data_IF_970853078886
#
_entry.id   IF_970853078886
#
_cell.length_a   1.000
_cell.length_b   1.000
_cell.length_c   1.000
_cell.angle_alpha   90.00
_cell.angle_beta   90.00
_cell.angle_gamma   90.00
#
_symmetry.space_group_name_H-M   'P 1'
#
loop_
_entity.id
_entity.type
_entity.pdbx_description
1 polymer ?
#
# COMPACT_ATOMS: atom_id res chain seq x y z
N UNK A 1 -41.00 -8.92 -64.40
CA UNK A 1 -40.56 -7.64 -64.88
C UNK A 1 -39.45 -7.67 -64.42
N UNK A 2 -37.99 -8.11 -64.77
CA UNK A 2 -37.19 -7.54 -65.81
C UNK A 2 -36.68 -6.22 -65.45
N UNK A 3 -35.78 -5.85 -64.93
CA UNK A 3 -34.66 -5.06 -65.42
C UNK A 3 -33.30 -4.68 -64.74
N UNK A 4 -32.16 -5.42 -65.32
CA UNK A 4 -31.12 -4.98 -66.26
C UNK A 4 -30.15 -4.18 -64.73
N UNK A 5 -29.25 -5.41 -64.54
CA UNK A 5 -27.53 -4.69 -64.25
C UNK A 5 -27.10 -4.00 -65.42
N UNK A 6 -26.26 -2.96 -65.43
CA UNK A 6 -24.89 -2.85 -65.66
C UNK A 6 -23.92 -2.26 -65.31
N UNK A 7 -23.25 -3.38 -65.47
CA UNK A 7 -21.54 -3.29 -64.88
C UNK A 7 -20.83 -1.82 -65.63
N UNK A 8 -20.14 -1.15 -64.57
CA UNK A 8 -19.02 -0.29 -65.35
C UNK A 8 -17.94 -0.85 -65.42
N UNK A 9 -17.18 -0.92 -66.41
CA UNK A 9 -16.00 -1.60 -66.75
C UNK A 9 -14.35 -0.58 -65.92
N UNK A 10 -13.75 -1.10 -65.64
CA UNK A 10 -12.65 -0.93 -65.10
C UNK A 10 -11.44 -0.45 -66.29
N UNK A 11 -11.65 -0.45 -67.09
CA UNK A 11 -10.94 0.08 -68.67
C UNK A 11 -10.98 1.09 -69.39
N UNK A 12 -11.34 2.14 -68.41
CA UNK A 12 -11.33 3.48 -69.39
C UNK A 12 -10.92 4.80 -68.37
N UNK A 13 -9.89 4.48 -68.00
CA UNK A 13 -9.63 5.71 -66.86
C UNK A 13 -8.16 6.01 -67.01
N UNK A 14 -7.52 5.63 -67.95
CA UNK A 14 -6.06 5.88 -68.96
C UNK A 14 -6.06 6.02 -70.04
N UNK A 15 -6.63 7.56 -70.65
CA UNK A 15 -6.07 8.01 -71.29
C UNK A 15 -6.53 9.43 -71.28
N UNK A 16 -5.38 10.33 -71.28
CA UNK A 16 -5.70 11.92 -71.31
C UNK A 16 -4.35 12.89 -70.89
N UNK A 17 -3.38 13.06 -71.59
CA UNK A 17 -2.70 14.13 -71.43
C UNK A 17 -1.95 14.46 -70.40
N UNK A 18 -0.28 14.08 -71.16
CA UNK A 18 0.63 14.73 -70.47
C UNK A 18 0.80 16.06 -71.10
N UNK A 19 1.04 17.31 -70.57
CA UNK A 19 1.74 18.64 -70.57
C UNK A 19 2.63 18.93 -69.42
N UNK A 20 4.03 19.17 -69.54
CA UNK A 20 4.96 19.15 -68.83
C UNK A 20 5.06 20.97 -68.51
N UNK A 21 5.13 21.08 -67.44
CA UNK A 21 5.77 22.16 -67.20
C UNK A 21 7.10 21.93 -65.90
N UNK A 22 8.30 22.82 -66.51
CA UNK A 22 9.66 22.04 -65.34
C UNK A 22 9.30 23.30 -64.39
N UNK A 23 9.21 23.21 -63.43
CA UNK A 23 9.67 24.61 -62.23
C UNK A 23 10.38 24.09 -61.07
N UNK A 24 11.63 23.90 -61.22
CA UNK A 24 12.48 23.33 -59.82
C UNK A 24 11.89 24.15 -58.65
N UNK A 25 11.55 23.07 -57.71
CA UNK A 25 11.68 23.07 -56.43
C UNK A 25 12.41 22.16 -56.03
N UNK A 26 13.64 22.72 -55.36
CA UNK A 26 14.73 22.28 -54.69
C UNK A 26 13.73 21.00 -53.53
N UNK A 27 13.99 19.77 -53.03
CA UNK A 27 13.02 19.07 -52.53
C UNK A 27 13.78 19.00 -50.93
N UNK A 28 13.44 19.76 -50.39
CA UNK A 28 14.30 19.81 -49.09
C UNK A 28 13.71 17.98 -48.67
N UNK A 29 14.16 17.55 -48.07
CA UNK A 29 14.19 15.98 -47.64
C UNK A 29 13.52 16.51 -46.05
N UNK A 30 12.01 16.35 -46.24
CA UNK A 30 11.64 16.88 -44.76
C UNK A 30 11.91 15.03 -44.19
N UNK A 31 13.25 15.39 -43.33
CA UNK A 31 13.52 14.50 -42.49
C UNK A 31 12.44 14.72 -41.10
N UNK A 32 11.23 14.21 -41.20
CA UNK A 32 10.55 13.78 -39.99
C UNK A 32 11.79 13.45 -38.97
N UNK A 33 11.97 13.96 -38.29
CA UNK A 33 13.29 13.89 -36.89
C UNK A 33 11.82 13.06 -36.04
N UNK A 34 11.83 11.36 -36.05
CA UNK A 34 10.84 11.34 -35.30
C UNK A 34 11.66 11.13 -34.18
N UNK A 35 11.23 12.19 -33.35
CA UNK A 35 11.30 12.52 -32.12
C UNK A 35 11.44 11.16 -31.27
N UNK A 36 12.66 10.53 -30.92
CA UNK A 36 12.62 9.53 -30.07
C UNK A 36 11.98 9.52 -28.70
N UNK A 37 11.17 8.70 -28.34
CA UNK A 37 10.50 9.05 -27.22
C UNK A 37 11.35 9.09 -26.11
N UNK A 38 12.06 9.80 -25.30
CA UNK A 38 11.78 10.15 -24.12
C UNK A 38 12.20 9.12 -23.45
N UNK A 39 13.54 8.75 -22.91
CA UNK A 39 13.65 7.23 -22.62
C UNK A 39 13.42 7.41 -20.92
N UNK A 40 12.02 7.21 -20.11
CA UNK A 40 11.95 6.61 -19.14
C UNK A 40 11.96 5.49 -18.26
N UNK A 41 12.00 5.74 -16.52
CA UNK A 41 11.85 4.42 -15.96
C UNK A 41 10.49 3.87 -16.32
N UNK A 42 10.61 2.49 -16.00
CA UNK A 42 9.05 1.88 -15.83
C UNK A 42 9.57 1.01 -14.75
N UNK A 43 8.24 1.56 -13.75
CA UNK A 43 7.47 1.12 -12.25
C UNK A 43 6.28 0.10 -12.82
N UNK A 44 6.36 -1.08 -12.14
CA UNK A 44 4.94 -1.75 -12.34
C UNK A 44 4.64 -2.12 -10.76
N UNK A 45 3.14 -1.50 -10.73
CA UNK A 45 2.35 -1.48 -9.60
C UNK A 45 1.35 -2.86 -9.08
N UNK A 46 1.76 -4.01 -8.30
CA UNK A 46 0.56 -4.84 -8.03
C UNK A 46 -0.19 -4.55 -6.84
N UNK A 47 -1.66 -4.65 -7.10
CA UNK A 47 -2.14 -4.22 -6.07
C UNK A 47 -3.73 -4.55 -6.14
N UNK A 48 -5.03 -4.93 -5.35
CA UNK A 48 -5.82 -5.18 -5.20
C UNK A 48 -6.89 -3.91 -5.97
N UNK A 49 -6.88 -4.17 -7.52
CA UNK A 49 -8.07 -3.25 -7.48
C UNK A 49 -9.16 -3.68 -7.75
N UNK A 50 -9.82 -4.81 -7.57
CA UNK A 50 -10.86 -5.57 -7.58
C UNK A 50 -10.95 -6.82 -6.32
N UNK A 51 -11.72 -7.36 -5.86
CA UNK A 51 -11.87 -7.89 -4.97
C UNK A 51 -12.05 -7.94 -3.49
N UNK A 52 -11.93 -8.58 -2.47
CA UNK A 52 -12.18 -8.22 -1.27
C UNK A 52 -11.24 -7.23 -0.24
N UNK A 53 -10.22 -6.97 -0.93
CA UNK A 53 -9.53 -6.03 -0.36
C UNK A 53 -8.95 -4.57 -1.05
N UNK A 54 -10.04 -4.02 -2.12
CA UNK A 54 -9.86 -3.00 -2.94
C UNK A 54 -10.09 -1.88 -2.36
N UNK A 55 -10.49 -1.74 -0.92
CA UNK A 55 -10.40 -0.39 0.19
C UNK A 55 -8.83 -0.33 0.07
N UNK A 56 -7.74 -1.03 0.59
CA UNK A 56 -6.54 -1.02 0.76
C UNK A 56 -5.48 -1.01 -0.51
N UNK A 57 -5.85 -1.86 -1.60
CA UNK A 57 -5.87 -1.90 -2.66
C UNK A 57 -5.84 -0.32 -3.32
N UNK A 58 -7.16 -0.02 -3.37
CA UNK A 58 -6.67 1.35 -3.92
C UNK A 58 -5.98 2.62 -3.48
N UNK A 59 -6.08 3.04 -2.01
CA UNK A 59 -5.04 3.65 -1.07
C UNK A 59 -3.28 3.68 -1.44
N UNK A 60 -2.88 2.10 -1.85
CA UNK A 60 -1.56 1.89 -2.28
C UNK A 60 -1.32 2.52 -3.62
N UNK A 61 -2.48 2.30 -4.55
CA UNK A 61 -2.25 2.70 -6.02
C UNK A 61 -2.36 4.73 -6.08
N UNK A 62 -3.25 4.99 -4.73
CA UNK A 62 -2.85 6.35 -4.81
C UNK A 62 -2.05 7.29 -4.15
N UNK A 63 -1.31 6.14 -3.32
CA UNK A 63 0.20 6.61 -3.16
C UNK A 63 1.20 6.37 -4.31
N UNK A 64 1.11 5.42 -4.63
CA UNK A 64 2.75 5.26 -5.60
C UNK A 64 2.25 6.46 -6.77
N UNK A 65 0.86 6.51 -7.27
CA UNK A 65 -0.03 7.65 -8.02
C UNK A 65 0.95 9.26 -7.86
N UNK A 66 0.58 9.57 -6.58
CA UNK A 66 1.06 10.92 -5.48
C UNK A 66 2.32 10.97 -6.00
N UNK A 67 3.20 9.92 -5.94
CA UNK A 67 4.84 10.19 -5.80
C UNK A 67 5.12 10.13 -7.40
N UNK A 68 5.01 9.28 -8.49
CA UNK A 68 4.83 9.51 -9.57
C UNK A 68 4.70 11.03 -10.59
N UNK A 69 3.52 11.51 -9.73
CA UNK A 69 2.76 12.96 -9.86
C UNK A 69 4.15 13.93 -10.07
N UNK A 70 4.18 13.99 -8.48
CA UNK A 70 5.32 15.05 -8.05
C UNK A 70 6.61 14.47 -8.49
N UNK A 71 7.03 13.76 -8.76
CA UNK A 71 8.50 13.56 -9.29
C UNK A 71 8.63 14.11 -10.48
N UNK A 72 7.65 13.36 -11.50
CA UNK A 72 7.59 13.88 -12.84
C UNK A 72 7.20 15.18 -13.24
N UNK A 73 6.54 16.00 -12.13
CA UNK A 73 6.04 17.68 -11.51
C UNK A 73 7.59 18.03 -12.30
N UNK A 74 8.54 17.59 -11.11
CA UNK A 74 10.06 17.97 -11.29
C UNK A 74 10.62 17.58 -12.52
N UNK A 75 9.66 16.99 -13.60
CA UNK A 75 11.00 16.58 -14.65
C UNK A 75 11.27 15.56 -14.88
N UNK A 76 11.05 14.13 -13.52
CA UNK A 76 11.59 13.25 -13.38
C UNK A 76 12.52 13.07 -12.77
N UNK A 77 12.97 11.59 -11.85
CA UNK A 77 14.52 11.28 -11.50
C UNK A 77 15.60 12.13 -11.69
N UNK A 78 16.45 12.85 -11.49
CA UNK A 78 17.75 13.12 -11.65
C UNK A 78 18.95 11.93 -11.63
N UNK A 79 19.59 11.53 -12.62
CA UNK A 79 20.46 10.57 -12.91
C UNK A 79 21.76 11.25 -13.86
N UNK A 80 22.63 11.44 -13.17
CA UNK A 80 23.83 12.11 -14.10
C UNK A 80 24.25 13.29 -14.44
N UNK A 81 23.17 14.08 -13.86
CA UNK A 81 22.32 15.63 -14.39
C UNK A 81 21.04 15.46 -15.33
N UNK A 82 20.64 14.89 -15.62
CA UNK A 82 19.69 14.31 -16.79
C UNK A 82 18.92 13.94 -16.30
N UNK A 83 17.13 14.84 -16.33
CA UNK A 83 16.10 14.12 -15.61
C UNK A 83 14.83 13.40 -16.24
N UNK A 84 14.91 11.98 -15.85
CA UNK A 84 14.02 10.84 -16.66
C UNK A 84 12.76 10.57 -15.95
N UNK A 85 11.64 11.31 -16.40
CA UNK A 85 10.07 10.36 -15.92
C UNK A 85 9.93 9.23 -15.23
N UNK A 86 8.93 8.52 -15.08
CA UNK A 86 8.78 7.90 -14.72
C UNK A 86 6.79 7.05 -15.08
N UNK A 87 7.57 6.13 -15.98
CA UNK A 87 6.13 5.10 -16.28
C UNK A 87 5.53 4.34 -15.41
N UNK A 88 3.85 4.71 -15.23
CA UNK A 88 3.41 3.32 -14.32
C UNK A 88 2.86 2.50 -14.82
N UNK A 89 3.11 1.21 -14.63
CA UNK A 89 1.89 0.02 -15.37
C UNK A 89 1.41 -0.71 -13.91
N UNK A 90 -0.09 -0.69 -14.12
CA UNK A 90 -0.82 -1.52 -13.02
C UNK A 90 -0.95 -2.76 -13.70
N UNK A 91 -0.62 -3.83 -12.24
CA UNK A 91 -1.55 -5.46 -12.53
C UNK A 91 -2.45 -5.39 -11.28
N UNK A 92 -3.34 -5.90 -11.58
CA UNK A 92 -5.03 -6.31 -10.81
C UNK A 92 -4.51 -7.42 -9.96
N UNK A 93 -4.21 -7.63 -8.69
CA UNK A 93 -4.01 -8.94 -8.44
C UNK A 93 -5.46 -9.51 -7.93
N UNK A 94 -6.54 -9.03 -8.26
CA UNK A 94 -7.88 -9.19 -8.04
C UNK A 94 -8.15 -9.84 -6.54
N UNK A 95 -7.41 -9.60 -5.23
CA UNK A 95 -7.10 -9.94 -4.15
C UNK A 95 -6.54 -11.31 -3.97
N UNK A 96 -5.80 -12.02 -4.85
CA UNK A 96 -5.22 -13.18 -4.84
C UNK A 96 -4.18 -13.30 -5.13
N UNK A 97 -3.31 -14.06 -3.73
CA UNK A 97 -1.43 -14.21 -4.62
C UNK A 97 -1.08 -14.63 -5.92
N UNK A 98 -2.08 -15.71 -6.27
CA UNK A 98 -1.46 -16.39 -7.59
C UNK A 98 -1.90 -15.58 -8.78
N UNK A 99 -2.77 -14.74 -8.66
CA UNK A 99 -3.20 -13.47 -9.93
C UNK A 99 -2.57 -12.37 -9.48
N UNK A 100 -2.03 -12.36 -8.81
CA UNK A 100 -0.67 -11.25 -8.21
C UNK A 100 0.75 -11.88 -8.94
N UNK A 101 1.26 -12.88 -8.76
CA UNK A 101 1.86 -13.48 -9.27
C UNK A 101 1.81 -13.49 -10.79
N UNK A 102 0.91 -13.91 -11.63
CA UNK A 102 1.04 -13.63 -13.03
C UNK A 102 0.80 -12.26 -13.12
N UNK A 103 0.46 -11.15 -12.65
CA UNK A 103 0.61 -10.14 -12.53
C UNK A 103 1.73 -9.31 -13.05
N UNK A 104 2.88 -10.03 -11.81
CA UNK A 104 4.07 -9.79 -12.25
C UNK A 104 4.88 -10.30 -13.22
N UNK A 105 4.80 -11.00 -13.43
CA UNK A 105 5.29 -11.86 -14.54
C UNK A 105 4.75 -11.14 -16.18
N UNK A 106 3.74 -10.47 -15.89
CA UNK A 106 3.30 -10.38 -17.12
C UNK A 106 4.37 -8.42 -16.87
N UNK A 107 4.07 -7.79 -16.11
CA UNK A 107 4.76 -6.23 -15.93
C UNK A 107 6.07 -6.76 -16.13
N UNK A 108 6.92 -7.76 -15.86
CA UNK A 108 8.18 -7.94 -15.90
C UNK A 108 8.45 -8.32 -17.35
N UNK A 109 7.88 -9.39 -18.46
CA UNK A 109 7.60 -9.24 -19.97
C UNK A 109 7.37 -8.47 -20.37
N UNK A 110 5.85 -7.79 -20.63
CA UNK A 110 5.33 -7.39 -21.16
C UNK A 110 5.45 -5.77 -21.90
N UNK A 111 5.65 -5.34 -20.36
CA UNK A 111 5.86 -4.08 -20.14
C UNK A 111 6.98 -3.87 -19.77
N UNK A 112 8.24 -5.01 -19.50
CA UNK A 112 9.21 -4.83 -19.47
C UNK A 112 10.06 -3.54 -17.99
N UNK A 113 9.56 -3.93 -16.69
CA UNK A 113 9.56 -2.92 -16.49
C UNK A 113 10.80 -2.82 -15.20
N UNK A 114 11.34 -1.94 -15.07
CA UNK A 114 12.85 -1.58 -14.14
C UNK A 114 12.65 -2.52 -12.64
N UNK A 115 11.70 -1.89 -12.13
CA UNK A 115 11.12 -2.29 -10.73
C UNK A 115 9.49 -2.43 -10.52
N UNK A 116 9.59 -3.29 -9.65
CA UNK A 116 7.92 -3.26 -9.09
C UNK A 116 7.99 -2.51 -7.94
N UNK A 117 6.37 -2.21 -7.80
CA UNK A 117 5.98 -1.85 -6.07
C UNK A 117 4.66 -2.34 -5.84
N UNK A 118 4.57 -1.84 -5.18
CA UNK A 118 3.50 -3.20 -4.03
C UNK A 118 3.98 -4.60 -3.92
N UNK A 119 3.23 -5.74 -3.61
CA UNK A 119 1.65 -5.68 -4.35
C UNK A 119 0.92 -5.66 -2.48
N UNK A 120 -0.01 -5.21 -2.43
CA UNK A 120 -1.07 -4.04 -1.21
C UNK A 120 -0.96 -5.36 0.02
N UNK A 121 -1.34 -6.77 0.04
CA UNK A 121 -1.34 -7.66 0.78
C UNK A 121 -0.62 -8.38 0.72
N UNK A 122 0.14 -9.28 2.03
CA UNK A 122 1.45 -9.94 2.47
C UNK A 122 1.08 -11.24 1.82
N UNK A 123 -0.12 -11.72 1.56
CA UNK A 123 -0.39 -13.01 1.06
C UNK A 123 0.35 -13.02 -0.74
N UNK A 124 -0.18 -11.90 -1.16
CA UNK A 124 0.41 -11.20 -2.50
C UNK A 124 1.77 -11.08 -2.98
N UNK A 125 2.12 -10.08 -2.14
CA UNK A 125 3.92 -10.14 -1.92
C UNK A 125 4.68 -11.53 -2.12
N UNK A 126 4.25 -12.37 -0.65
CA UNK A 126 5.13 -13.67 -0.63
C UNK A 126 5.12 -14.15 -1.90
N UNK A 127 3.60 -14.13 -2.50
CA UNK A 127 3.57 -15.19 -3.92
C UNK A 127 4.27 -14.32 -4.74
N UNK A 128 4.79 -12.75 -5.44
CA UNK A 128 5.78 -12.34 -5.85
C UNK A 128 6.94 -12.70 -6.15
N UNK A 129 7.57 -12.63 -4.80
CA UNK A 129 8.81 -12.76 -4.41
C UNK A 129 9.62 -13.70 -5.58
N UNK A 130 9.50 -14.97 -5.23
CA UNK A 130 10.04 -15.85 -6.31
C UNK A 130 10.02 -15.56 -7.99
N UNK A 131 8.86 -14.57 -8.52
CA UNK A 131 8.77 -13.67 -9.65
C UNK A 131 9.91 -12.83 -9.67
N UNK A 132 9.85 -12.22 -8.84
CA UNK A 132 10.91 -10.94 -8.78
C UNK A 132 12.63 -11.78 -8.30
N UNK A 133 12.78 -12.73 -7.77
CA UNK A 133 13.89 -13.63 -7.70
C UNK A 133 14.23 -14.10 -9.15
N UNK A 134 13.71 -14.71 -9.69
CA UNK A 134 13.35 -15.23 -11.46
C UNK A 134 14.22 -14.52 -12.27
N UNK A 135 13.47 -13.48 -12.57
CA UNK A 135 13.74 -12.08 -13.28
C UNK A 135 14.52 -11.55 -12.81
N UNK A 136 15.49 -11.07 -11.50
CA UNK A 136 16.38 -10.20 -11.05
C UNK A 136 15.73 -8.64 -11.33
N UNK A 137 14.58 -8.39 -10.58
CA UNK A 137 13.74 -7.51 -10.92
C UNK A 137 13.31 -6.72 -9.58
N UNK A 138 14.04 -6.10 -9.02
CA UNK A 138 13.37 -5.54 -7.38
C UNK A 138 11.92 -4.91 -7.22
N UNK A 139 11.69 -5.28 -6.04
CA UNK A 139 10.65 -4.84 -5.40
C UNK A 139 10.43 -4.11 -4.68
N UNK A 140 9.53 -2.90 -4.17
CA UNK A 140 9.80 -2.34 -2.62
C UNK A 140 8.32 -2.49 -2.91
N UNK A 141 7.94 -2.23 -1.39
CA UNK A 141 6.46 -2.43 -1.08
C UNK A 141 6.17 -1.74 0.26
N UNK A 142 5.08 -0.50 -0.21
CA UNK A 142 4.77 -0.05 0.56
C UNK A 142 3.57 -0.17 1.76
N UNK A 143 3.01 -1.73 2.05
CA UNK A 143 2.37 -1.74 2.62
C UNK A 143 1.81 -3.23 3.48
N UNK A 144 2.85 -4.63 2.55
CA UNK A 144 3.00 -5.84 3.26
C UNK A 144 3.99 -5.79 4.52
N UNK A 145 3.40 -6.19 5.60
CA UNK A 145 3.41 -5.90 7.45
C UNK A 145 3.54 -7.60 7.74
N UNK A 146 3.62 -8.85 6.92
CA UNK A 146 3.54 -9.68 7.57
C UNK A 146 4.57 -10.13 8.40
N UNK A 147 5.28 -10.50 9.11
CA UNK A 147 6.78 -11.53 9.23
C UNK A 147 7.29 -12.44 8.33
N UNK A 148 6.28 -12.95 7.76
CA UNK A 148 6.43 -14.21 6.70
C UNK A 148 6.68 -13.90 5.51
N UNK A 149 6.65 -12.19 5.16
CA UNK A 149 7.42 -11.87 4.03
C UNK A 149 9.02 -12.12 3.98
N UNK A 150 9.41 -11.53 5.50
CA UNK A 150 11.15 -12.15 5.48
C UNK A 150 11.55 -12.60 5.86
N UNK A 151 10.70 -14.16 6.04
CA UNK A 151 11.20 -15.36 6.49
C UNK A 151 11.89 -16.09 6.19
N UNK A 152 11.68 -15.70 4.21
CA UNK A 152 12.46 -16.62 3.53
C UNK A 152 14.11 -15.64 3.05
N UNK A 153 14.18 -14.23 3.81
CA UNK A 153 15.13 -13.53 3.47
C UNK A 153 15.23 -13.25 2.09
N UNK A 154 14.13 -12.57 1.12
CA UNK A 154 13.95 -12.41 -0.35
C UNK A 154 15.37 -11.41 -0.86
N UNK A 155 15.68 -11.60 -1.43
CA UNK A 155 16.98 -10.43 -2.07
C UNK A 155 16.56 -9.64 -2.70
N UNK A 156 15.17 -9.47 -3.35
CA UNK A 156 14.77 -8.86 -4.25
C UNK A 156 13.60 -8.00 -3.75
N UNK A 157 13.16 -8.16 -2.64
CA UNK A 157 11.91 -7.35 -1.81
C UNK A 157 12.64 -6.62 -0.34
N UNK A 158 11.86 -5.01 -0.77
CA UNK A 158 11.93 -4.19 0.27
C UNK A 158 10.35 -3.50 1.18
N UNK A 159 10.56 -3.72 2.59
CA UNK A 159 9.83 -3.41 3.40
C UNK A 159 9.83 -1.92 3.47
N UNK A 160 8.32 -1.17 3.27
CA UNK A 160 8.79 0.52 3.70
C UNK A 160 8.26 0.51 5.76
N UNK A 161 6.91 -0.67 5.56
CA UNK A 161 6.35 -0.02 6.83
C UNK A 161 7.13 -1.71 7.25
N UNK A 162 6.95 -1.74 9.09
CA UNK A 162 7.78 -2.18 9.61
C UNK A 162 6.41 -3.18 10.19
N UNK A 163 6.84 -4.68 10.08
CA UNK A 163 6.12 -5.90 10.61
C UNK A 163 5.40 -6.09 11.65
N UNK A 164 4.26 -6.44 11.43
CA UNK A 164 3.13 -6.66 12.61
C UNK A 164 3.54 -7.06 14.03
N UNK A 165 4.73 -8.41 14.04
CA UNK A 165 4.67 -8.38 15.41
C UNK A 165 5.94 -7.62 16.53
N UNK A 166 6.04 -6.51 15.44
CA UNK A 166 6.77 -5.60 16.37
C UNK A 166 5.62 -4.33 16.84
N UNK A 167 4.77 -4.34 16.01
CA UNK A 167 3.71 -3.38 16.38
C UNK A 167 2.48 -3.22 17.02
N UNK A 168 1.52 -4.82 17.00
CA UNK A 168 0.67 -5.16 17.22
C UNK A 168 0.30 -5.24 18.58
N UNK A 169 1.17 -5.37 19.55
CA UNK A 169 0.76 -6.28 20.82
C UNK A 169 1.26 -4.71 21.76
N UNK A 170 1.37 -3.47 21.10
CA UNK A 170 1.62 -2.14 21.37
C UNK A 170 0.42 -1.68 22.25
N UNK A 171 -0.77 -2.05 21.56
CA UNK A 171 -1.83 -1.45 21.60
C UNK A 171 -2.66 -1.98 22.63
N UNK A 172 -2.54 -3.41 23.21
CA UNK A 172 -2.72 -4.00 24.44
C UNK A 172 -2.11 -3.62 25.62
N UNK A 173 -1.05 -3.23 25.36
CA UNK A 173 0.48 -2.76 26.44
C UNK A 173 -0.39 -1.43 26.88
N UNK A 174 -0.62 -0.86 26.08
CA UNK A 174 -1.31 0.89 26.05
C UNK A 174 -2.34 0.37 26.69
N UNK A 175 -3.39 -0.27 26.58
CA UNK A 175 -4.74 -0.57 26.83
C UNK A 175 -5.07 -1.14 28.48
N UNK A 176 -3.57 -1.77 28.60
CA UNK A 176 -3.50 -2.13 29.82
C UNK A 176 -3.18 -1.39 31.11
N UNK A 177 -2.25 -0.35 30.46
CA UNK A 177 -1.95 0.62 31.48
C UNK A 177 -3.39 1.66 31.56
N UNK A 178 -3.95 2.09 30.61
CA UNK A 178 -4.45 3.29 30.74
C UNK A 178 -6.22 3.01 30.76
N UNK A 179 -6.33 2.04 30.70
CA UNK A 179 -7.73 1.75 31.37
C UNK A 179 -8.14 1.76 32.65
N UNK A 180 -9.47 2.38 33.18
CA UNK A 180 -10.40 2.76 34.32
C UNK A 180 -11.64 2.41 34.06
N UNK A 181 -12.34 1.47 34.53
CA UNK A 181 -11.41 0.41 35.70
C UNK A 181 -10.60 -0.66 34.72
N UNK A 182 -9.50 -1.06 35.53
CA UNK A 182 -8.56 -2.00 34.38
C UNK A 182 -9.23 -3.19 34.18
N UNK A 183 -8.98 -3.19 32.63
CA UNK A 183 -9.26 -4.47 31.46
C UNK A 183 -8.72 -5.63 32.06
N UNK A 184 -9.76 -6.84 31.66
CA UNK A 184 -9.25 -8.22 32.46
C UNK A 184 -9.19 -9.24 31.30
N UNK A 185 -10.31 -9.01 30.56
CA UNK A 185 -10.37 -10.28 29.76
C UNK A 185 -10.12 -9.91 28.04
N UNK A 186 -9.08 -10.38 27.08
CA UNK A 186 -9.73 -10.56 25.71
C UNK A 186 -9.79 -11.42 24.78
N UNK A 187 -10.47 -10.86 23.82
CA UNK A 187 -10.88 -11.78 22.49
C UNK A 187 -10.69 -11.45 21.61
N UNK A 188 -9.45 -12.34 21.11
CA UNK A 188 -8.91 -11.90 19.43
C UNK A 188 -9.66 -12.52 18.66
N UNK A 189 -9.81 -11.99 17.28
CA UNK A 189 -10.61 -12.52 16.01
C UNK A 189 -8.69 -12.35 15.21
N UNK A 190 -8.50 -13.13 14.34
CA UNK A 190 -7.60 -13.11 13.50
C UNK A 190 -8.16 -13.85 11.84
N UNK A 191 -8.14 -13.25 10.49
CA UNK A 191 -8.39 -13.60 9.28
C UNK A 191 -7.30 -14.68 8.62
N UNK A 192 -7.29 -16.03 8.27
CA UNK A 192 -6.46 -17.04 8.12
C UNK A 192 -5.91 -16.46 6.77
N UNK A 193 -5.38 -15.52 7.18
CA UNK A 193 -4.21 -14.91 5.77
C UNK A 193 -2.89 -14.05 6.42
N UNK A 194 -1.96 -14.35 5.93
CA UNK A 194 -0.60 -13.96 6.46
C UNK A 194 -0.66 -12.55 7.59
N UNK A 195 -0.99 -11.59 6.67
CA UNK A 195 -1.23 -10.32 7.68
C UNK A 195 -2.49 -10.08 8.43
N UNK A 196 -3.34 -10.92 8.94
CA UNK A 196 -4.32 -10.57 9.96
C UNK A 196 -4.14 -11.67 10.67
N UNK A 197 -3.36 -12.84 9.98
CA UNK A 197 -3.57 -13.81 10.95
C UNK A 197 -2.53 -13.42 12.26
N UNK A 198 -1.39 -13.24 11.36
CA UNK A 198 -0.16 -12.87 12.13
C UNK A 198 -0.47 -11.39 13.32
N UNK A 199 -0.47 -10.08 12.79
CA UNK A 199 -1.73 -9.65 13.88
C UNK A 199 -2.00 -9.91 14.52
N UNK A 200 -3.27 -11.00 14.39
CA UNK A 200 -3.75 -12.13 15.54
C UNK A 200 -3.09 -12.54 16.74
N UNK A 201 -1.98 -12.93 16.50
CA UNK A 201 -0.93 -13.51 16.99
C UNK A 201 -0.28 -12.57 18.07
N UNK A 202 -0.09 -11.37 17.05
CA UNK A 202 0.87 -10.31 17.75
C UNK A 202 -0.43 -9.74 18.95
N UNK A 203 -1.34 -9.50 18.69
CA UNK A 203 -2.43 -9.30 19.80
C UNK A 203 -2.18 -10.34 20.96
N UNK A 204 -2.86 -11.38 20.66
CA UNK A 204 -2.53 -12.30 21.79
C UNK A 204 -1.29 -12.62 22.37
N UNK A 205 -0.39 -12.70 22.02
CA UNK A 205 1.52 -12.48 22.75
C UNK A 205 1.21 -11.42 23.66
N UNK A 206 0.89 -9.79 23.22
CA UNK A 206 0.49 -8.56 23.62
C UNK A 206 -0.18 -9.11 24.78
N UNK A 207 -1.20 -10.08 24.81
CA UNK A 207 -2.61 -9.99 25.86
C UNK A 207 -1.45 -10.88 27.04
N UNK A 208 -0.54 -11.84 26.56
CA UNK A 208 0.04 -12.60 27.69
C UNK A 208 1.11 -11.77 28.08
N UNK A 209 1.75 -10.75 27.66
CA UNK A 209 2.99 -10.21 27.73
C UNK A 209 2.42 -8.93 28.86
N UNK A 210 0.94 -8.16 28.57
CA UNK A 210 0.39 -7.72 29.84
C UNK A 210 -0.48 -8.24 30.98
N UNK A 211 -0.24 -9.61 31.05
CA UNK A 211 -0.48 -10.18 32.34
C UNK A 211 -2.47 -10.27 31.87
N UNK A 212 -2.80 -10.16 30.96
CA UNK A 212 -4.11 -10.27 30.82
C UNK A 212 -4.94 -11.73 30.57
N UNK A 213 -6.19 -11.99 30.60
CA UNK A 213 -6.75 -13.12 30.31
C UNK A 213 -7.34 -13.21 28.58
N UNK A 214 -6.84 -14.28 28.12
CA UNK A 214 -6.98 -14.63 26.88
C UNK A 214 -8.17 -15.31 27.13
N UNK A 215 -9.61 -15.05 26.12
CA UNK A 215 -10.43 -15.65 26.84
C UNK A 215 -11.18 -16.61 25.82
N UNK A 216 -11.09 -16.19 23.93
CA UNK A 216 -10.92 -16.38 23.00
C UNK A 216 -9.94 -16.28 22.08
N UNK A 217 -9.31 -16.84 20.99
CA UNK A 217 -8.58 -16.90 19.71
C UNK A 217 -8.95 -17.25 18.61
N UNK A 218 -9.56 -16.82 17.65
CA UNK A 218 -10.75 -16.90 16.64
C UNK A 218 -9.62 -16.94 14.69
N UNK A 219 -9.77 -17.85 14.76
CA UNK A 219 -9.48 -17.63 13.01
C UNK A 219 -10.57 -17.63 12.19
N UNK A 220 -10.74 -16.61 11.35
CA UNK A 220 -12.45 -16.59 10.77
C UNK A 220 -11.68 -16.99 9.13
N UNK A 221 -11.74 -17.07 8.31
CA UNK A 221 -11.88 -17.22 6.95
C UNK A 221 -12.06 -15.99 6.36
N UNK A 222 -11.36 -15.60 4.78
CA UNK A 222 -11.08 -14.07 4.42
C UNK A 222 -12.68 -13.72 4.04
N UNK A 223 -13.42 -14.80 3.73
CA UNK A 223 -14.89 -14.46 3.32
C UNK A 223 -15.59 -14.69 4.14
N UNK A 224 -16.75 -14.49 4.45
CA UNK A 224 -17.95 -15.35 5.52
C UNK A 224 -18.33 -14.29 6.17
N UNK A 225 -19.96 -15.04 7.00
CA UNK A 225 -20.58 -14.54 7.71
C UNK A 225 -19.68 -14.66 9.08
N UNK A 226 -19.44 -13.37 9.84
CA UNK A 226 -19.03 -12.72 11.16
C UNK A 226 -20.29 -13.15 12.39
N UNK A 227 -21.30 -13.49 12.26
CA UNK A 227 -22.45 -13.22 13.35
C UNK A 227 -22.16 -14.88 14.27
N UNK A 228 -21.56 -15.98 13.35
CA UNK A 228 -22.02 -17.54 14.55
C UNK A 228 -20.32 -17.29 15.67
N UNK A 229 -19.03 -16.00 15.04
CA UNK A 229 -17.89 -16.17 16.06
C UNK A 229 -17.83 -14.67 16.77
N UNK A 230 -18.72 -13.85 16.55
CA UNK A 230 -18.84 -12.32 16.88
C UNK A 230 -20.15 -12.99 18.37
N UNK A 231 -21.18 -13.56 17.94
CA UNK A 231 -22.22 -14.35 18.87
C UNK A 231 -21.39 -15.16 20.46
N UNK A 232 -20.81 -15.82 19.78
CA UNK A 232 -19.83 -17.08 20.62
C UNK A 232 -19.11 -15.55 21.57
N UNK A 233 -17.77 -14.92 21.43
CA UNK A 233 -17.27 -13.86 22.03
C UNK A 233 -18.20 -13.24 22.80
N UNK A 234 -19.33 -12.46 22.15
CA UNK A 234 -20.44 -11.84 22.89
C UNK A 234 -20.60 -12.93 24.11
N UNK A 235 -20.92 -13.81 23.97
CA UNK A 235 -21.42 -14.48 24.79
C UNK A 235 -20.15 -14.64 26.06
N UNK A 236 -19.42 -14.93 25.96
CA UNK A 236 -17.74 -15.07 26.58
C UNK A 236 -17.24 -14.01 27.58
N UNK A 237 -18.73 -12.03 27.15
CA UNK A 237 -18.56 -10.97 27.60
C UNK A 237 -16.90 -10.68 27.72
N UNK A 238 -16.01 -10.50 27.14
CA UNK A 238 -14.72 -10.36 27.05
C UNK A 238 -14.94 -8.04 27.69
N UNK A 239 -13.66 -8.13 28.45
CA UNK A 239 -13.47 -6.69 28.31
C UNK A 239 -12.91 -5.78 26.64
N UNK A 240 -12.26 -6.54 26.23
CA UNK A 240 -11.59 -6.15 24.68
C UNK A 240 -12.10 -7.12 23.60
N UNK A 241 -12.23 -6.67 22.73
CA UNK A 241 -12.32 -7.54 21.48
C UNK A 241 -11.12 -7.13 20.68
N UNK A 242 -9.95 -7.42 19.81
CA UNK A 242 -8.70 -7.43 19.07
C UNK A 242 -8.84 -8.00 17.93
N UNK A 243 -8.94 -7.38 16.78
CA UNK A 243 -9.04 -7.79 15.90
C UNK A 243 -7.95 -7.69 14.67
N UNK A 244 -7.26 -8.54 14.09
CA UNK A 244 -6.49 -8.69 13.02
C UNK A 244 -7.20 -8.46 11.54
N UNK A 245 -7.27 -7.47 10.93
CA UNK A 245 -8.25 -8.30 8.98
C UNK A 245 -7.66 -6.81 8.50
N UNK A 246 -8.09 -6.84 7.52
CA UNK A 246 -8.21 -5.45 6.25
C UNK A 246 -9.47 -5.03 6.71
N UNK A 247 -9.28 -4.35 6.41
CA UNK A 247 -10.23 -3.11 5.94
C UNK A 247 -11.85 -3.64 5.94
N UNK A 248 -12.23 -4.07 5.15
CA UNK A 248 -13.89 -5.00 4.58
C UNK A 248 -13.97 -5.95 6.14
N UNK A 249 -13.11 -6.42 6.78
CA UNK A 249 -13.43 -7.31 7.56
C UNK A 249 -13.27 -6.35 8.94
N UNK A 250 -13.18 -5.68 9.24
CA UNK A 250 -12.73 -4.73 9.96
C UNK A 250 -13.98 -3.76 10.26
N UNK A 251 -14.90 -3.27 9.21
CA UNK A 251 -15.96 -2.76 8.60
C UNK A 251 -17.14 -3.78 9.37
N UNK A 252 -16.97 -5.04 8.63
CA UNK A 252 -17.61 -5.66 9.05
C UNK A 252 -17.66 -6.35 10.28
N UNK A 253 -17.35 -6.66 11.19
CA UNK A 253 -16.76 -6.49 12.63
C UNK A 253 -17.52 -5.71 13.31
N UNK A 254 -17.44 -4.53 13.24
CA UNK A 254 -18.24 -3.28 13.59
C UNK A 254 -19.85 -3.24 14.07
N UNK A 255 -20.11 -3.82 12.28
CA UNK A 255 -21.81 -3.82 11.79
C UNK A 255 -22.31 -4.87 12.39
N UNK A 256 -21.31 -6.02 12.34
CA UNK A 256 -22.20 -7.43 13.25
C UNK A 256 -21.89 -7.43 14.50
N UNK A 257 -21.15 -6.93 15.48
CA UNK A 257 -21.08 -6.18 16.55
C UNK A 257 -22.56 -5.60 16.85
N UNK A 258 -22.40 -4.52 16.46
CA UNK A 258 -24.01 -3.72 16.50
C UNK A 258 -25.22 -4.43 16.51
N UNK A 259 -25.35 -5.23 15.17
CA UNK A 259 -26.52 -6.37 15.20
C UNK A 259 -26.68 -6.85 16.33
N UNK A 260 -25.79 -7.52 16.72
CA UNK A 260 -26.02 -8.33 17.96
C UNK A 260 -25.72 -7.62 19.08
N UNK A 261 -26.19 -6.04 19.53
CA UNK A 261 -26.44 -5.02 20.30
C UNK A 261 -25.19 -5.62 21.09
N UNK A 262 -24.06 -6.10 20.73
CA UNK A 262 -22.39 -6.52 21.13
C UNK A 262 -21.36 -5.39 21.29
N UNK A 263 -21.46 -4.94 22.29
CA UNK A 263 -20.32 -3.32 22.30
C UNK A 263 -19.51 -3.90 23.54
N UNK A 264 -17.81 -4.13 22.93
CA UNK A 264 -16.85 -4.45 24.26
C UNK A 264 -16.70 -2.71 24.82
N UNK A 265 -16.00 -3.34 25.87
CA UNK A 265 -15.50 -1.47 26.43
C UNK A 265 -14.32 -1.31 25.73
N UNK A 266 -13.30 -2.51 24.95
CA UNK A 266 -12.42 -1.63 24.26
C UNK A 266 -12.43 -2.50 22.78
N UNK A 267 -12.60 -1.45 21.60
CA UNK A 267 -12.44 -2.27 20.14
C UNK A 267 -11.03 -1.93 19.01
N UNK A 268 -10.30 -3.19 19.86
CA UNK A 268 -8.92 -2.95 19.58
C UNK A 268 -8.73 -3.40 17.68
N UNK A 269 -8.03 -2.85 16.79
CA UNK A 269 -7.95 -3.14 15.39
C UNK A 269 -6.39 -2.73 15.62
N UNK A 270 -5.62 -2.98 14.32
CA UNK A 270 -4.84 -2.80 13.41
C UNK A 270 -4.76 -1.05 12.24
N UNK A 271 -4.28 -0.86 11.83
CA UNK A 271 -4.05 -0.13 10.91
C UNK A 271 -5.41 0.24 10.44
N UNK A 272 -6.10 -0.41 9.72
CA UNK A 272 -7.62 -0.32 8.82
C UNK A 272 -8.57 0.97 9.38
N UNK A 273 -8.40 1.29 10.18
CA UNK A 273 -9.06 2.59 11.08
C UNK A 273 -9.15 3.53 10.28
N UNK A 274 -7.85 3.74 10.12
CA UNK A 274 -7.13 5.42 9.95
C UNK A 274 -7.46 5.28 7.99
N UNK A 275 -7.88 3.91 7.54
CA UNK A 275 -8.68 4.49 5.61
C UNK A 275 -9.86 5.45 6.21
N UNK A 276 -9.76 6.42 4.89
CA UNK A 276 -10.98 7.30 5.35
C UNK A 276 -12.38 6.78 5.03
N UNK A 277 -12.26 5.37 4.24
CA UNK A 277 -13.12 4.33 4.16
C UNK A 277 -13.99 3.90 4.93
N UNK A 278 -12.92 3.38 6.01
CA UNK A 278 -13.82 2.68 7.38
C UNK A 278 -14.43 4.11 8.07
N UNK A 279 -14.02 5.15 8.50
CA UNK A 279 -14.91 6.52 8.98
C UNK A 279 -16.09 6.05 7.98
N UNK A 280 -16.21 6.46 6.95
CA UNK A 280 -17.17 6.44 5.73
C UNK A 280 -18.43 5.82 5.79
N UNK A 281 -17.94 3.83 5.68
CA UNK A 281 -18.67 3.41 6.26
C UNK A 281 -19.49 3.43 7.19
N UNK A 282 -19.02 3.42 8.64
CA UNK A 282 -19.50 3.62 9.86
C UNK A 282 -20.10 4.63 10.71
N UNK A 283 -19.41 5.80 10.22
CA UNK A 283 -19.92 7.19 10.39
C UNK A 283 -19.62 6.95 11.63
N UNK A 284 -21.00 7.49 12.99
CA UNK A 284 -20.55 7.61 14.55
C UNK A 284 -20.57 6.17 15.03
N UNK A 285 -20.36 5.08 14.40
CA UNK A 285 -20.09 3.73 14.99
C UNK A 285 -18.39 3.30 14.66
N UNK A 286 -17.96 3.76 14.42
CA UNK A 286 -16.36 4.24 13.75
C UNK A 286 -15.95 4.86 15.53
N UNK A 287 -16.40 5.74 16.35
CA UNK A 287 -15.97 6.26 17.65
C UNK A 287 -15.70 5.32 18.33
N UNK A 288 -14.68 5.55 19.33
CA UNK A 288 -13.67 4.78 20.07
C UNK A 288 -12.99 3.01 19.72
N UNK A 289 -13.16 3.02 17.93
CA UNK A 289 -11.94 2.38 17.77
C UNK A 289 -10.80 2.32 17.72
N UNK A 290 -10.15 1.41 18.46
CA UNK A 290 -8.60 2.25 18.59
C UNK A 290 -7.75 1.06 17.64
N UNK A 291 -6.40 1.66 17.03
CA UNK A 291 -5.49 0.96 15.95
C UNK A 291 -3.97 1.58 15.99
N UNK A 292 -3.35 1.20 15.59
CA UNK A 292 -1.86 0.77 15.65
C UNK A 292 -1.48 1.49 14.06
N UNK A 293 -0.35 2.62 14.27
CA UNK A 293 -0.05 3.92 13.41
C UNK A 293 1.69 3.60 13.08
N UNK A 294 2.64 3.65 12.02
CA UNK A 294 3.89 4.16 12.12
C UNK A 294 4.25 5.60 11.66
N UNK A 295 2.95 6.09 11.17
CA UNK A 295 2.90 7.64 10.57
C UNK A 295 1.65 8.64 11.14
N UNK A 296 1.98 9.88 11.30
CA UNK A 296 0.89 10.54 11.51
C UNK A 296 1.01 12.07 10.45
N UNK A 297 0.32 12.79 10.17
CA UNK A 297 0.99 14.17 9.93
C UNK A 297 1.31 15.31 10.44
N UNK A 298 1.10 14.53 12.07
CA UNK A 298 1.97 15.40 13.11
C UNK A 298 3.23 14.72 13.60
N UNK A 299 3.92 14.21 12.40
CA UNK A 299 5.47 13.54 13.10
C UNK A 299 6.14 15.03 12.79
N UNK A 300 7.72 14.72 13.07
CA UNK A 300 8.36 16.16 12.55
C UNK A 300 9.15 15.90 11.68
N UNK A 301 8.83 15.16 10.68
CA UNK A 301 9.97 14.68 9.18
C UNK A 301 9.75 15.30 8.43
N UNK A 302 10.81 14.77 7.53
CA UNK A 302 10.52 15.91 6.29
C UNK A 302 11.72 15.27 5.43
N UNK A 303 11.24 15.59 3.83
CA UNK A 303 11.97 15.54 3.01
C UNK A 303 12.09 16.68 1.59
N UNK A 304 12.91 16.41 0.53
CA UNK A 304 13.22 17.85 -0.55
C UNK A 304 11.76 17.75 -1.62
N UNK A 305 11.40 16.27 -1.42
CA UNK A 305 9.99 16.69 -2.40
C UNK A 305 8.54 16.65 -2.10
N UNK A 306 8.01 16.68 -0.97
CA UNK A 306 7.28 16.87 -0.22
C UNK A 306 7.19 17.61 1.02
N UNK A 307 8.11 18.06 1.41
CA UNK A 307 8.69 18.88 2.54
C UNK A 307 8.02 18.51 3.53
N UNK A 308 7.18 18.82 5.00
CA UNK A 308 7.03 18.07 5.87
C UNK A 308 6.04 17.12 5.90
N UNK A 309 5.87 16.33 7.12
CA UNK A 309 4.59 15.54 7.19
C UNK A 309 3.16 15.99 6.80
N UNK A 310 3.20 17.15 7.39
CA UNK A 310 1.80 18.05 7.41
C UNK A 310 1.89 18.63 5.90
N UNK A 311 2.71 19.02 5.48
CA UNK A 311 2.79 19.55 3.69
C UNK A 311 2.57 18.64 2.79
N UNK A 312 2.92 17.64 3.00
CA UNK A 312 2.50 16.38 2.39
C UNK A 312 0.91 15.84 2.50
N UNK A 313 0.55 15.55 3.82
CA UNK A 313 -0.91 15.25 3.57
C UNK A 313 -1.88 16.82 3.10
N UNK A 314 -1.21 17.84 3.76
CA UNK A 314 -2.63 18.70 2.70
C UNK A 314 -2.37 18.53 1.36
N UNK A 315 -1.45 18.19 0.90
CA UNK A 315 -0.91 18.34 -0.68
C UNK A 315 -2.13 17.22 -1.03
N UNK A 316 -1.87 15.54 -0.47
CA UNK A 316 -2.10 14.55 -0.72
C UNK A 316 -3.95 14.89 -0.58
N UNK A 317 -4.65 15.18 0.25
CA UNK A 317 -5.78 15.39 1.06
C UNK A 317 -7.12 16.01 0.01
N UNK A 318 -6.13 17.06 -0.65
CA UNK A 318 -6.57 17.74 -2.48
C UNK A 318 -6.74 16.86 -3.30
N UNK A 319 -5.80 16.11 -3.81
CA UNK A 319 -6.00 15.14 -4.27
C UNK A 319 -6.80 13.82 -4.27
N UNK A 320 -6.67 13.16 -2.83
CA UNK A 320 -7.72 12.26 -2.55
C UNK A 320 -8.70 12.24 -2.00
N UNK A 321 -9.18 13.33 -1.75
CA UNK A 321 -10.37 13.91 -1.06
C UNK A 321 -10.76 13.45 0.73
N UNK A 322 -9.51 13.42 1.35
CA UNK A 322 -9.52 13.40 2.77
C UNK A 322 -7.91 13.14 2.79
N UNK A 323 -7.80 13.00 4.33
CA UNK A 323 -6.28 12.93 4.64
C UNK A 323 -6.02 11.44 4.41
N UNK A 324 -4.24 11.39 3.85
CA UNK A 324 -3.78 10.23 3.57
C UNK A 324 -3.37 9.49 5.06
N UNK A 325 -4.00 7.89 4.79
CA UNK A 325 -3.23 7.02 5.86
C UNK A 325 -1.80 6.97 5.67
N UNK A 326 -1.52 6.19 6.81
CA UNK A 326 0.06 5.75 6.43
C UNK A 326 0.71 4.65 5.47
N UNK A 327 -0.18 4.51 5.52
CA UNK A 327 -0.14 3.49 3.90
C UNK A 327 0.14 3.68 2.67
N UNK A 328 -0.40 4.58 2.27
CA UNK A 328 -0.98 5.49 1.46
C UNK A 328 0.95 6.50 1.28
N UNK A 329 0.88 7.08 2.48
CA UNK A 329 2.38 7.48 2.64
C UNK A 329 3.81 6.63 2.69
N UNK A 330 3.52 5.09 3.26
CA UNK A 330 4.73 4.25 2.66
C UNK A 330 4.49 4.17 1.57
N UNK A 331 3.70 3.93 0.33
CA UNK A 331 3.68 3.76 -0.81
C UNK A 331 4.29 4.91 -1.55
N UNK A 332 4.19 6.32 -1.18
CA UNK A 332 5.21 7.56 -1.14
C UNK A 332 6.36 7.51 -1.08
N UNK A 333 6.41 6.85 0.52
CA UNK A 333 8.43 6.55 0.55
C UNK A 333 8.39 5.35 -0.32
N UNK A 334 8.45 4.53 -0.72
CA UNK A 334 8.85 3.79 -2.06
C UNK A 334 9.46 4.19 -2.95
N UNK A 335 8.88 5.32 -3.54
CA UNK A 335 8.81 6.28 -4.29
C UNK A 335 9.82 6.81 -4.16
N UNK A 336 10.04 7.13 -3.24
CA UNK A 336 11.56 8.44 -2.06
C UNK A 336 12.95 7.16 -2.66
N UNK A 337 12.42 6.16 -1.74
CA UNK A 337 13.14 4.95 -1.97
C UNK A 337 13.74 4.61 -3.58
N UNK A 338 13.17 4.67 -3.87
CA UNK A 338 13.67 4.23 -5.87
C UNK A 338 14.22 5.95 -6.19
N UNK A 339 13.34 6.49 -6.10
CA UNK A 339 14.24 7.71 -6.55
C UNK A 339 15.75 8.29 -6.21
N UNK A 340 16.15 8.18 -4.85
CA UNK A 340 17.43 7.76 -4.03
C UNK A 340 18.05 6.77 -4.68
N UNK A 341 17.98 5.50 -4.98
CA UNK A 341 18.23 4.61 -5.16
C UNK A 341 18.78 4.69 -6.83
N UNK A 342 18.24 4.98 -7.36
CA UNK A 342 18.53 5.51 -9.05
C UNK A 342 19.21 6.77 -9.44
N UNK A 343 19.39 7.56 -8.65
CA UNK A 343 20.17 8.63 -8.10
C UNK A 343 21.54 8.07 -8.01
N UNK A 344 22.29 7.32 -7.21
CA UNK A 344 22.89 6.96 -6.49
C UNK A 344 23.65 6.01 -7.41
N UNK A 345 22.79 4.63 -7.94
CA UNK A 345 22.90 3.93 -9.32
C UNK A 345 23.45 4.39 -10.16
N UNK A 346 23.16 5.91 -11.05
CA UNK A 346 23.48 6.71 -12.10
C UNK A 346 23.75 6.28 -13.47
N UNK A 347 22.85 5.25 -13.60
CA UNK A 347 22.34 3.99 -14.92
C UNK A 347 21.36 5.11 -15.32
N UNK A 348 21.10 5.65 -16.70
CA UNK A 348 19.67 6.04 -17.33
C UNK A 348 19.00 5.00 -17.71
N UNK A 349 17.96 5.28 -17.98
CA UNK A 349 16.65 4.20 -18.60
C UNK A 349 17.06 3.84 -20.20
N UNK A 350 16.70 3.02 -20.61
CA UNK A 350 16.18 1.29 -20.07
C UNK A 350 17.29 0.53 -19.10
N UNK A 351 16.66 0.25 -17.94
CA UNK A 351 17.80 -0.22 -17.06
C UNK A 351 18.16 -2.23 -17.49
N UNK A 352 19.09 -2.19 -17.87
CA UNK A 352 19.69 -3.91 -18.20
C UNK A 352 19.30 -4.19 -16.83
N UNK A 353 19.27 -6.12 -16.81
CA UNK A 353 19.60 -7.13 -16.32
C UNK A 353 20.24 -6.98 -15.28
N UNK A 354 21.89 -6.50 -15.42
CA UNK A 354 22.47 -6.51 -14.64
C UNK A 354 22.48 -4.74 -13.68
N UNK A 355 22.08 -4.38 -14.75
CA UNK A 355 21.38 -2.71 -13.90
C UNK A 355 20.07 -2.72 -12.99
N UNK A 356 19.44 -4.07 -13.03
CA UNK A 356 18.44 -3.92 -12.11
C UNK A 356 19.01 -4.34 -11.17
N UNK A 357 19.78 -5.51 -10.86
CA UNK A 357 20.75 -5.99 -9.66
C UNK A 357 21.51 -5.11 -9.32
N UNK A 358 21.91 -4.23 -9.35
CA UNK A 358 22.97 -3.26 -8.89
C UNK A 358 21.86 -2.04 -8.75
N UNK A 359 20.72 -1.98 -9.02
CA UNK A 359 19.72 -1.07 -8.56
C UNK A 359 19.24 -1.76 -6.92
N UNK A 360 19.15 -3.19 -7.47
CA UNK A 360 18.31 -4.02 -5.82
C UNK A 360 19.36 -3.75 -4.75
N UNK A 361 20.98 -3.70 -5.45
CA UNK A 361 21.91 -3.62 -4.32
C UNK A 361 22.12 -2.46 -3.82
N UNK A 362 21.62 -1.11 -4.67
CA UNK A 362 21.36 0.38 -3.98
C UNK A 362 20.21 0.66 -3.08
N UNK A 363 19.21 -0.33 -3.77
CA UNK A 363 18.12 -0.17 -2.37
C UNK A 363 18.53 -0.79 -1.03
N UNK A 364 19.14 -1.48 -1.11
CA UNK A 364 19.88 -1.93 0.09
C UNK A 364 20.66 -1.27 1.32
N UNK A 365 21.44 -0.59 0.79
CA UNK A 365 21.81 1.07 1.24
C UNK A 365 21.18 1.93 1.51
N UNK A 366 20.19 1.98 1.61
CA UNK A 366 19.04 2.80 1.60
C UNK A 366 19.33 2.92 3.07
N UNK A 367 19.51 4.71 3.21
CA UNK A 367 19.77 5.15 4.94
C UNK A 367 19.77 6.70 4.59
N UNK A 368 18.21 7.29 4.13
CA UNK A 368 17.44 8.43 4.18
C UNK A 368 16.26 8.66 5.15
N UNK A 369 15.91 10.57 5.72
CA UNK A 369 15.19 10.82 6.29
C UNK A 369 14.30 11.70 4.98
N UNK A 370 13.27 10.74 5.14
CA UNK A 370 11.78 11.32 4.20
C UNK A 370 10.82 11.58 5.21
N UNK A 371 9.82 12.37 4.50
CA UNK A 371 8.60 12.93 5.18
C UNK A 371 7.81 11.98 5.81
N UNK A 372 8.05 10.49 5.89
CA UNK A 372 7.70 9.06 6.60
C UNK A 372 7.91 8.68 7.71
N UNK A 373 9.15 9.78 7.91
CA UNK A 373 10.54 9.23 8.49
C UNK A 373 11.56 8.74 8.07
N UNK A 374 12.65 8.06 8.77
CA UNK A 374 14.11 7.30 8.50
C UNK A 374 13.34 5.99 8.15
N UNK A 375 14.50 6.08 6.75
CA UNK A 375 14.31 4.45 6.21
C UNK A 375 15.67 3.93 6.10
N UNK A 376 15.88 2.98 6.49
CA UNK A 376 17.01 1.94 6.27
C UNK A 376 16.49 0.73 6.42
N UNK A 377 16.71 0.02 5.94
CA UNK A 377 16.60 -1.65 5.46
C UNK A 377 17.37 -2.66 6.22
N UNK A 378 17.12 -3.08 7.29
CA UNK A 378 17.62 -4.50 8.14
C UNK A 378 18.79 -5.54 7.39
N UNK A 379 19.65 -5.46 7.11
CA UNK A 379 21.01 -6.36 6.51
C UNK A 379 21.02 -8.18 7.11
N UNK A 380 20.48 -7.94 7.81
CA UNK A 380 20.19 -9.24 8.84
C UNK A 380 19.15 -9.79 9.44
N UNK A 381 19.21 -10.97 10.00
CA UNK A 381 17.85 -10.98 10.97
C UNK A 381 16.55 -11.26 10.36
N UNK A 382 15.49 -11.70 11.54
CA UNK A 382 14.21 -11.84 10.71
C UNK A 382 13.75 -10.87 10.14
N UNK A 383 14.04 -9.76 10.21
CA UNK A 383 13.65 -8.83 9.63
C UNK A 383 14.30 -8.12 8.07
N UNK A 384 14.98 -9.21 7.72
CA UNK A 384 15.88 -9.00 6.22
C UNK A 384 15.25 -8.73 5.39
N UNK A 385 15.60 -6.98 4.87
CA UNK A 385 15.18 -6.24 3.53
C UNK A 385 13.73 -5.31 4.40
N UNK A 386 13.44 -5.36 5.72
CA UNK A 386 12.40 -4.44 6.18
C UNK A 386 13.28 -3.12 6.57
N UNK A 387 12.05 -2.57 7.19
CA UNK A 387 12.09 -1.00 7.37
C UNK A 387 11.86 -1.02 9.06
N UNK A 388 12.72 -1.43 10.18
CA UNK A 388 12.04 -1.12 11.35
C UNK A 388 12.27 -0.20 11.69
N UNK A 389 12.62 1.36 11.44
CA UNK A 389 12.72 2.98 11.98
C UNK A 389 11.64 3.17 12.43
N UNK A 390 10.58 3.23 11.98
CA UNK A 390 8.99 3.65 11.88
C UNK A 390 8.86 3.57 13.82
N UNK A 391 8.49 4.42 14.41
CA UNK A 391 7.96 4.23 15.68
C UNK A 391 6.85 4.11 15.72
N UNK A 392 5.88 2.97 16.22
CA UNK A 392 4.66 2.70 16.12
C UNK A 392 3.65 3.88 17.24
N UNK A 393 2.53 4.74 17.28
CA UNK A 393 1.88 5.20 17.52
C UNK A 393 0.44 4.73 17.47
N UNK A 394 -0.24 4.51 19.06
CA UNK A 394 -1.65 4.26 19.02
C UNK A 394 -2.65 5.41 19.05
N UNK A 395 -3.47 4.74 18.03
CA UNK A 395 -4.73 6.03 17.82
C UNK A 395 -5.67 5.37 17.97
N UNK A 396 -7.12 6.73 18.18
CA UNK A 396 -8.30 6.23 18.33
C UNK A 396 -9.24 6.97 17.55
N UNK A 397 -10.42 6.60 16.89
CA UNK A 397 -11.40 7.58 16.20
C UNK A 397 -12.01 7.91 17.16
N UNK A 398 -12.07 9.76 17.75
CA UNK A 398 -12.63 9.86 18.31
C UNK A 398 -13.28 11.38 18.14
N UNK A 399 -14.82 11.29 17.97
CA UNK A 399 -15.58 12.66 16.96
C UNK A 399 -15.44 12.25 15.31
N UNK A 400 -14.85 11.25 14.98
CA UNK A 400 -14.87 10.98 13.35
C UNK A 400 -13.25 11.21 13.17
N UNK A 401 -12.28 12.03 14.06
CA UNK A 401 -11.05 11.62 13.96
C UNK A 401 -9.99 11.21 14.59
N UNK A 402 -9.39 10.46 13.58
CA UNK A 402 -7.64 9.78 14.50
C UNK A 402 -7.53 10.62 15.42
N UNK A 403 -6.99 10.23 16.41
CA UNK A 403 -6.24 10.91 17.00
C UNK A 403 -5.11 10.06 17.87
N UNK A 404 -4.41 10.10 18.21
CA UNK A 404 -2.83 9.94 18.82
C UNK A 404 -3.15 9.64 20.38
N UNK A 405 -3.11 8.90 20.71
CA UNK A 405 -3.50 8.45 22.26
C UNK A 405 -2.24 7.78 23.18
N UNK A 406 -1.35 7.13 22.46
CA UNK A 406 -0.47 6.70 23.38
C UNK A 406 1.14 6.05 21.90
N UNK A 407 1.93 6.01 22.83
CA UNK A 407 2.38 6.11 24.05
C UNK A 407 1.94 7.20 24.30
N UNK A 408 2.31 7.69 25.73
CA UNK A 408 2.20 9.15 26.50
C UNK A 408 2.99 10.02 25.89
N UNK A 409 3.77 10.05 25.20
CA UNK A 409 4.63 11.29 24.86
C UNK A 409 4.21 11.39 23.09
N UNK A 410 3.48 10.35 22.64
CA UNK A 410 3.13 10.81 21.15
C UNK A 410 1.47 11.35 21.90
N UNK A 411 0.67 11.04 22.91
CA UNK A 411 -0.74 11.05 22.58
C UNK A 411 -0.91 12.36 22.58
N UNK A 412 -2.09 12.64 21.86
CA UNK A 412 -2.44 14.44 21.38
C UNK A 412 -4.02 14.17 22.23
N UNK A 413 -4.88 13.10 22.91
CA UNK A 413 -5.58 13.06 23.42
C UNK A 413 -5.84 12.12 24.37
N UNK A 414 -6.50 12.34 25.82
CA UNK A 414 -6.69 10.73 26.03
C UNK A 414 -7.48 9.54 25.07
N UNK A 415 -6.83 8.59 26.15
CA UNK A 415 -7.72 7.12 25.60
C UNK A 415 -8.96 7.53 26.48
N UNK A 416 -10.12 7.11 25.16
CA UNK A 416 -11.47 6.77 25.87
C UNK A 416 -11.86 5.10 26.29
N UNK A 417 -11.79 4.93 27.53
CA UNK A 417 -12.21 3.69 28.18
C UNK A 417 -13.11 3.67 29.37
N UNK A 418 -14.13 3.00 29.31
CA UNK A 418 -14.95 1.98 28.72
C UNK A 418 -15.59 2.66 27.32
N UNK A 419 -15.91 2.30 26.28
CA UNK A 419 -16.36 2.60 25.26
C UNK A 419 -17.64 2.75 25.87
N UNK A 420 -18.39 3.99 25.24
CA UNK A 420 -20.39 3.78 25.30
C UNK A 420 -21.39 2.78 24.99
N UNK A 421 -22.13 2.11 24.81
CA UNK A 421 -23.16 1.88 24.48
C UNK A 421 -23.10 2.24 23.08
N UNK A 422 -23.62 1.51 22.05
CA UNK A 422 -24.02 2.02 20.40
C UNK A 422 -25.33 3.22 20.68
N UNK A 423 -25.00 3.92 19.94
CA UNK A 423 -26.24 5.21 19.72
C UNK A 423 -27.26 4.38 18.89
#
# INVERSE_FOLDING_TARGET
MSTNNRGVSRRRFLEGSAVAVAAGTLGMPFVRTARAQAATFKAGVITSLSGENILGGNLTKQGYDLWADAINAKGGVEVGGDRFKVDMFYGDDQSSPATGADAAERLIVQNEVDVLFGPYTSGSTIAVQPICQKYQVPMISGSAESPNVWKAKPEFNFGIIPSVDTTSGLSIGVLAKESNPAAKTVAVIGVNEPFSKETGEGFRDGVKAAGLELVAYELVPPEGDLTPVISKIAALKPDVLAVGGHEEILINVVKTSKSLNYRPKALIMHYGITNPAFAKALGADADGTTGVVVWLPTVAYKDDLFGTAKEFSDMAAKKLGGEPDYTAAGCVASGLVLGDALKRLGKKPALKPEDRVALKDAIAETDIQTFYGPIKFEKEGPHYHDNTQPIPVLVQIQGGNVVAVGPKDAAAAKYIYPLPAWK
#
